data_IF_503349760014
#
_entry.id   IF_503349760014
#
_cell.length_a   1.000
_cell.length_b   1.000
_cell.length_c   1.000
_cell.angle_alpha   90.00
_cell.angle_beta   90.00
_cell.angle_gamma   90.00
#
_symmetry.space_group_name_H-M   'P 1'
#
loop_
_entity.id
_entity.type
_entity.pdbx_description
1 polymer ?
#
# COMPACT_ATOMS: atom_id res chain seq x y z
N UNK A 1 28.90 11.62 -13.20
CA UNK A 1 29.38 10.59 -12.13
C UNK A 1 28.48 9.79 -11.73
N UNK A 2 28.40 8.63 -11.59
CA UNK A 2 27.71 7.40 -11.05
C UNK A 2 28.22 7.48 -9.37
N UNK A 3 27.47 8.15 -8.61
CA UNK A 3 28.31 7.73 -6.74
C UNK A 3 28.16 6.03 -7.10
N UNK A 4 29.03 5.17 -6.61
CA UNK A 4 28.85 3.94 -6.36
C UNK A 4 28.02 4.12 -4.84
N UNK A 5 27.02 3.23 -5.10
CA UNK A 5 25.85 3.18 -3.88
C UNK A 5 26.35 2.51 -2.08
N UNK A 6 26.13 2.93 -1.33
CA UNK A 6 26.72 2.50 -0.05
C UNK A 6 25.92 1.07 0.51
N UNK A 7 26.77 0.35 1.20
CA UNK A 7 26.20 -0.87 1.62
C UNK A 7 25.88 -0.48 3.24
N UNK A 8 25.25 -1.51 3.62
CA UNK A 8 25.10 -1.43 5.21
C UNK A 8 26.39 -2.01 5.60
N UNK A 9 26.09 -0.88 6.74
CA UNK A 9 27.82 -0.83 7.38
C UNK A 9 28.78 -0.17 6.82
N UNK A 10 28.93 0.31 5.38
CA UNK A 10 29.87 1.02 5.06
C UNK A 10 29.96 2.71 5.26
N UNK A 11 31.63 3.21 5.40
CA UNK A 11 32.02 4.05 6.13
C UNK A 11 31.01 5.67 5.42
N UNK A 12 30.51 6.55 5.94
CA UNK A 12 29.75 7.94 5.34
C UNK A 12 30.48 9.02 5.77
N UNK A 13 30.30 8.92 6.82
CA UNK A 13 31.33 10.28 7.57
C UNK A 13 31.88 10.17 8.92
N UNK A 14 32.65 11.04 9.07
CA UNK A 14 33.57 11.05 10.67
C UNK A 14 32.24 11.84 11.38
N UNK A 15 32.27 11.31 12.33
CA UNK A 15 31.50 12.09 13.97
C UNK A 15 31.89 13.60 14.15
N UNK A 16 32.81 13.84 14.09
CA UNK A 16 33.52 15.27 13.76
C UNK A 16 33.26 16.26 13.17
N UNK A 17 32.73 15.77 11.65
CA UNK A 17 32.27 16.56 10.35
C UNK A 17 30.59 16.57 11.00
N UNK A 18 30.31 15.51 10.95
CA UNK A 18 28.95 15.45 10.70
C UNK A 18 28.43 14.58 11.81
N UNK A 19 27.05 14.71 11.81
CA UNK A 19 25.73 14.17 12.92
C UNK A 19 25.13 13.31 12.24
N UNK A 20 24.75 12.00 13.10
CA UNK A 20 23.95 11.06 11.69
C UNK A 20 22.22 11.83 11.96
N UNK A 21 22.18 11.40 10.06
CA UNK A 21 20.51 11.56 9.66
C UNK A 21 20.24 10.14 9.61
N UNK A 22 18.75 10.47 8.71
CA UNK A 22 18.13 9.19 8.25
C UNK A 22 19.14 7.95 7.57
N UNK A 23 18.89 6.33 8.21
CA UNK A 23 19.48 6.01 7.72
C UNK A 23 21.25 5.16 7.60
N UNK A 24 21.19 6.22 8.99
CA UNK A 24 22.79 6.23 9.53
C UNK A 24 22.48 5.64 10.62
N UNK A 25 24.05 5.53 11.18
CA UNK A 25 24.07 5.10 13.09
C UNK A 25 25.88 5.16 13.24
N UNK A 26 25.87 5.78 14.45
CA UNK A 26 27.27 6.09 14.90
C UNK A 26 27.72 5.06 15.41
N UNK A 27 28.95 4.58 15.37
CA UNK A 27 29.72 3.32 15.89
C UNK A 27 31.16 3.79 16.65
N UNK A 28 30.63 5.60 17.50
CA UNK A 28 31.82 5.63 18.19
C UNK A 28 32.89 6.64 17.67
N UNK A 29 33.00 6.43 15.99
CA UNK A 29 34.14 7.38 15.69
C UNK A 29 33.59 7.41 14.15
N UNK A 30 33.04 6.89 13.50
CA UNK A 30 32.57 6.74 12.35
C UNK A 30 30.41 6.75 11.57
N UNK A 31 30.36 7.26 11.15
CA UNK A 31 28.82 7.33 10.64
C UNK A 31 28.81 6.41 9.97
N UNK A 32 27.89 5.34 10.16
CA UNK A 32 27.80 4.24 8.63
C UNK A 32 26.44 4.24 8.17
N UNK A 33 26.14 3.66 7.65
CA UNK A 33 25.23 3.08 6.47
C UNK A 33 24.38 2.13 7.16
N UNK A 34 22.79 2.06 7.02
CA UNK A 34 21.91 0.98 7.79
C UNK A 34 21.33 0.21 6.33
N UNK A 35 21.54 1.28 5.46
CA UNK A 35 20.52 0.94 4.05
C UNK A 35 21.46 0.72 3.00
N UNK A 36 21.42 0.19 1.78
CA UNK A 36 21.65 0.22 0.58
C UNK A 36 21.21 1.52 0.19
N UNK A 37 22.14 2.69 -0.40
CA UNK A 37 21.64 3.76 -0.95
C UNK A 37 22.61 4.56 -1.69
N UNK A 38 22.29 6.03 -1.65
CA UNK A 38 23.47 7.10 -1.98
C UNK A 38 23.70 7.69 -0.53
N UNK A 39 24.71 8.34 -0.58
CA UNK A 39 24.56 9.72 0.74
C UNK A 39 24.63 10.76 0.20
N UNK A 40 24.14 11.16 1.03
CA UNK A 40 23.71 12.84 1.18
C UNK A 40 24.03 13.48 2.03
N UNK A 41 24.38 14.93 2.47
CA UNK A 41 25.25 15.68 2.96
C UNK A 41 24.49 16.92 3.11
N UNK A 42 23.85 17.12 4.42
CA UNK A 42 23.61 18.64 4.20
C UNK A 42 24.73 19.58 5.52
N UNK A 43 25.17 19.99 4.58
CA UNK A 43 26.49 21.37 4.99
C UNK A 43 25.99 22.36 5.92
N UNK A 44 25.12 22.30 5.72
CA UNK A 44 24.70 23.74 6.80
C UNK A 44 24.20 22.74 8.11
N UNK A 45 23.35 22.18 8.26
CA UNK A 45 22.90 21.04 9.43
C UNK A 45 24.24 20.29 9.89
N UNK A 46 25.06 19.91 9.13
CA UNK A 46 26.08 18.89 9.39
C UNK A 46 25.63 17.84 9.45
N UNK A 47 24.67 17.20 9.00
CA UNK A 47 23.47 16.10 8.94
C UNK A 47 24.38 15.31 7.73
N UNK A 48 24.74 13.91 8.35
CA UNK A 48 24.96 12.89 6.78
C UNK A 48 23.66 11.82 7.14
N UNK A 49 23.50 11.75 5.88
CA UNK A 49 21.91 10.92 5.73
C UNK A 49 22.46 9.78 4.62
N UNK A 50 21.75 8.81 4.81
CA UNK A 50 21.63 7.64 3.58
C UNK A 50 20.02 7.52 2.62
N UNK A 51 20.08 7.92 1.08
CA UNK A 51 18.95 8.37 0.48
C UNK A 51 18.97 6.62 -0.26
N UNK A 52 18.18 6.12 0.58
CA UNK A 52 17.59 4.62 0.31
C UNK A 52 17.31 4.44 -1.00
N UNK A 53 17.75 3.53 -1.79
CA UNK A 53 17.72 2.62 -2.91
C UNK A 53 16.28 1.64 -2.63
N UNK A 54 15.53 1.40 -3.71
CA UNK A 54 14.50 0.60 -3.82
C UNK A 54 13.74 0.13 -2.15
N UNK A 55 13.51 1.50 -1.67
CA UNK A 55 12.83 1.68 -0.23
C UNK A 55 11.34 0.63 -0.55
N UNK A 56 11.08 -0.38 0.68
CA UNK A 56 9.89 -0.59 0.53
C UNK A 56 8.98 0.57 0.68
N UNK A 57 8.04 0.75 -0.11
CA UNK A 57 6.92 1.36 0.01
C UNK A 57 6.26 1.27 1.14
N UNK A 58 6.45 1.57 2.33
CA UNK A 58 5.41 1.02 3.51
C UNK A 58 4.14 2.46 3.63
N UNK A 59 2.51 1.84 3.54
CA UNK A 59 1.93 2.85 3.60
C UNK A 59 1.78 3.98 4.93
N UNK A 60 0.87 5.02 5.27
CA UNK A 60 1.35 5.68 5.93
C UNK A 60 -0.73 5.75 6.44
N UNK A 61 -0.38 6.05 7.98
CA UNK A 61 -2.29 6.41 7.95
C UNK A 61 -2.52 7.13 7.09
N UNK A 62 -3.90 7.07 6.61
CA UNK A 62 -4.52 8.30 5.85
C UNK A 62 -4.26 7.97 4.34
N UNK A 63 -3.21 7.08 3.89
CA UNK A 63 -2.65 6.53 2.35
C UNK A 63 -3.63 5.62 1.99
N UNK A 64 -3.81 6.21 0.91
CA UNK A 64 -4.99 5.27 -0.20
C UNK A 64 -4.12 3.79 -0.39
N UNK A 65 -4.62 2.71 -0.54
CA UNK A 65 -4.03 1.56 -1.06
C UNK A 65 -4.83 0.89 -1.71
N UNK A 66 -4.94 0.15 -3.04
CA UNK A 66 -5.65 -0.16 -4.06
C UNK A 66 -4.62 -1.79 -4.00
N UNK A 67 -5.47 -3.09 -3.61
CA UNK A 67 -4.98 -4.21 -3.52
C UNK A 67 -6.47 -5.09 -4.09
N UNK A 68 -5.81 -6.84 -3.95
CA UNK A 68 -7.06 -7.74 -3.77
C UNK A 68 -6.86 -8.42 -3.20
N UNK A 69 -8.14 -8.68 -2.59
CA UNK A 69 -8.51 -9.39 -1.25
C UNK A 69 -7.97 -10.69 -1.63
N UNK A 70 -7.72 -11.60 -0.42
CA UNK A 70 -6.74 -12.54 -0.78
C UNK A 70 -7.29 -13.67 0.75
N UNK A 71 -7.82 -13.11 1.31
CA UNK A 71 -8.63 -14.21 2.40
C UNK A 71 -9.55 -13.33 3.07
N UNK A 72 -10.79 -13.95 3.25
CA UNK A 72 -11.70 -13.71 4.71
C UNK A 72 -11.63 -14.00 5.80
N UNK A 73 -12.20 -13.24 6.68
CA UNK A 73 -12.33 -13.91 8.21
C UNK A 73 -13.55 -13.30 8.70
N UNK A 74 -14.73 -13.77 9.85
CA UNK A 74 -15.64 -13.32 9.58
C UNK A 74 -15.88 -11.87 9.63
N UNK A 75 -14.73 -10.93 10.50
CA UNK A 75 -15.09 -9.58 10.55
C UNK A 75 -14.07 -8.85 9.91
N UNK A 76 -13.70 -9.39 9.13
CA UNK A 76 -12.10 -9.06 8.53
C UNK A 76 -11.95 -9.59 7.22
N UNK A 77 -11.30 -8.96 6.61
CA UNK A 77 -10.46 -8.92 4.90
C UNK A 77 -8.64 -9.06 5.27
N UNK A 78 -8.43 -9.55 4.41
CA UNK A 78 -6.79 -8.99 3.63
C UNK A 78 -6.88 -8.78 2.72
N UNK A 79 -6.21 -8.37 2.38
CA UNK A 79 -5.50 -7.26 0.87
C UNK A 79 -3.87 -7.43 0.76
N UNK A 80 -3.79 -7.66 -0.28
CA UNK A 80 -2.36 -7.93 -0.64
C UNK A 80 -2.59 -6.28 -1.69
N UNK A 81 -1.60 -5.42 -1.39
CA UNK A 81 -1.54 -4.28 -1.88
C UNK A 81 -0.13 -4.57 -3.07
N UNK A 82 -1.01 -3.51 -4.37
CA UNK A 82 -0.56 -3.49 -5.45
C UNK A 82 -0.18 -1.45 -5.91
N UNK A 83 -1.05 -1.00 -5.20
CA UNK A 83 -1.10 0.54 -5.00
C UNK A 83 -1.06 1.24 -4.09
N UNK A 84 0.04 2.13 -3.98
CA UNK A 84 -0.12 3.20 -2.84
C UNK A 84 -0.18 4.83 -3.12
N UNK A 85 -1.34 5.46 -3.06
CA UNK A 85 -1.65 6.76 -3.28
C UNK A 85 -1.50 6.62 -4.61
N UNK A 86 -1.97 5.70 -5.71
CA UNK A 86 -1.74 6.11 -7.10
C UNK A 86 -0.61 5.98 -8.03
N UNK A 87 0.39 5.72 -7.18
CA UNK A 87 1.87 4.49 -7.45
C UNK A 87 1.66 3.21 -6.90
N UNK A 88 2.49 2.19 -7.91
CA UNK A 88 2.51 1.47 -7.83
C UNK A 88 3.60 0.49 -6.88
N UNK A 89 3.27 -0.74 -6.25
CA UNK A 89 4.14 -1.14 -5.18
C UNK A 89 4.71 -2.34 -5.61
N UNK A 90 6.09 -3.31 -5.25
CA UNK A 90 6.05 -4.81 -5.50
C UNK A 90 6.66 -4.81 -4.41
N UNK A 91 5.89 -4.24 -3.14
CA UNK A 91 6.28 -4.72 -1.46
C UNK A 91 5.60 -6.12 -1.08
N UNK A 92 4.46 -6.47 -1.81
CA UNK A 92 4.13 -7.25 -1.62
C UNK A 92 3.22 -7.75 -0.15
N UNK A 93 2.84 -6.56 0.83
CA UNK A 93 2.80 -5.95 1.60
C UNK A 93 0.94 -6.72 1.92
N UNK A 94 0.82 -7.04 3.34
CA UNK A 94 -0.67 -6.98 3.26
C UNK A 94 -1.31 -6.08 4.23
N UNK A 95 -2.57 -5.42 3.93
CA UNK A 95 -3.13 -5.44 4.91
C UNK A 95 -4.40 -5.86 5.36
N UNK A 96 -4.79 -5.37 6.47
CA UNK A 96 -5.93 -6.01 7.46
C UNK A 96 -7.42 -4.73 7.12
N UNK A 97 -8.46 -5.42 6.65
CA UNK A 97 -9.34 -4.98 6.19
C UNK A 97 -10.67 -5.09 7.35
N UNK A 98 -11.29 -3.92 8.18
CA UNK A 98 -12.19 -4.17 9.01
C UNK A 98 -13.63 -3.72 7.81
N UNK A 99 -14.39 -4.76 8.25
CA UNK A 99 -15.80 -4.41 7.68
C UNK A 99 -16.67 -3.97 8.71
N UNK A 100 -16.30 -2.35 8.77
CA UNK A 100 -17.49 -2.02 10.00
C UNK A 100 -18.56 -0.94 9.52
N UNK A 101 -19.68 -1.57 9.62
CA UNK A 101 -20.71 -0.79 9.14
C UNK A 101 -22.48 -1.44 9.93
N UNK A 102 -23.59 -0.69 10.08
CA UNK A 102 -24.62 -1.41 10.53
C UNK A 102 -24.71 -2.77 10.28
N UNK A 103 -24.47 -3.32 9.31
CA UNK A 103 -24.66 -4.85 9.30
C UNK A 103 -23.46 -5.51 9.42
N UNK A 104 -22.55 -5.22 10.37
CA UNK A 104 -21.47 -6.58 10.29
C UNK A 104 -21.33 -7.20 8.99
N UNK A 105 -21.58 -7.24 7.73
CA UNK A 105 -21.41 -8.25 7.27
C UNK A 105 -20.20 -8.17 6.48
N UNK A 106 -19.45 -8.86 5.67
CA UNK A 106 -18.46 -8.70 5.04
C UNK A 106 -18.88 -8.86 3.41
N UNK A 107 -19.02 -7.63 2.76
CA UNK A 107 -19.30 -7.16 1.01
C UNK A 107 -18.39 -7.14 0.19
N UNK A 108 -17.40 -8.12 0.28
CA UNK A 108 -16.12 -8.58 -0.49
C UNK A 108 -15.85 -9.62 -0.99
N UNK A 109 -15.28 -10.42 -2.10
CA UNK A 109 -14.98 -11.77 -1.91
C UNK A 109 -13.40 -11.82 -2.24
N UNK A 110 -12.73 -12.92 -2.17
CA UNK A 110 -11.49 -13.22 -2.93
C UNK A 110 -11.35 -12.91 -4.29
N UNK A 111 -10.53 -11.76 -4.44
CA UNK A 111 -10.17 -11.89 -5.45
C UNK A 111 -10.94 -10.44 -6.31
N UNK A 112 -11.82 -9.85 -5.39
CA UNK A 112 -12.37 -8.44 -5.98
C UNK A 112 -10.78 -7.61 -5.41
N UNK A 113 -10.88 -6.51 -6.62
CA UNK A 113 -9.67 -5.54 -6.66
C UNK A 113 -10.55 -4.29 -5.63
N UNK A 114 -10.05 -3.83 -4.35
CA UNK A 114 -10.36 -3.22 -3.57
C UNK A 114 -9.22 -2.07 -3.28
N UNK A 115 -10.44 -0.62 -2.89
CA UNK A 115 -9.36 0.65 -2.85
C UNK A 115 -10.12 0.57 -0.89
N UNK A 116 -8.69 0.75 -0.60
CA UNK A 116 -9.19 1.08 0.90
C UNK A 116 -8.12 2.39 1.75
N UNK A 117 -8.46 2.98 3.00
CA UNK A 117 -8.06 3.76 3.59
C UNK A 117 -6.95 3.02 4.61
N UNK A 118 -5.77 3.19 4.90
CA UNK A 118 -4.68 2.74 5.76
C UNK A 118 -5.00 3.96 7.41
N UNK A 119 -5.46 2.99 8.28
CA UNK A 119 -6.04 4.16 10.13
C UNK A 119 -4.87 3.51 10.81
N UNK A 120 -4.59 2.77 11.04
CA UNK A 120 -2.87 2.24 11.82
C UNK A 120 -2.49 1.34 11.47
N UNK A 121 -1.05 1.19 12.04
CA UNK A 121 -0.06 0.06 12.12
C UNK A 121 -0.07 0.24 13.45
N UNK A 122 -0.72 -1.12 13.77
CA UNK A 122 -0.67 -2.03 15.25
C UNK A 122 -0.31 -3.19 15.29
N UNK A 123 0.44 -3.29 16.23
CA UNK A 123 1.09 -5.30 16.19
C UNK A 123 1.75 -5.60 15.23
N UNK A 124 2.16 -4.62 14.25
CA UNK A 124 3.39 -5.63 13.00
C UNK A 124 2.45 -5.50 11.96
N UNK A 125 0.70 -5.40 11.82
CA UNK A 125 0.15 -5.32 10.89
C UNK A 125 -0.37 -3.91 10.17
N UNK A 126 -0.97 -3.71 8.99
CA UNK A 126 -1.47 -2.38 8.83
C UNK A 126 -2.74 -2.51 8.60
N UNK A 127 -3.25 -1.55 9.30
CA UNK A 127 -5.04 -1.84 9.42
C UNK A 127 -5.36 -0.53 8.44
N UNK A 128 -6.30 -0.76 7.67
CA UNK A 128 -7.66 -0.12 6.65
C UNK A 128 -8.64 -0.49 6.83
N UNK A 129 -9.95 0.62 6.20
CA UNK A 129 -10.99 0.40 5.99
C UNK A 129 -11.47 0.68 4.85
N UNK A 130 -12.55 0.02 4.95
CA UNK A 130 -13.35 0.60 3.23
C UNK A 130 -15.21 1.02 3.60
N UNK A 131 -14.96 2.28 4.69
CA UNK A 131 -16.33 2.59 5.09
C UNK A 131 -16.75 3.81 4.28
N UNK A 132 -15.78 4.62 3.67
CA UNK A 132 -16.10 5.53 3.10
C UNK A 132 -16.78 5.63 1.52
N UNK A 133 -17.69 6.20 1.02
CA UNK A 133 -17.96 5.75 -0.46
C UNK A 133 -17.09 5.97 -1.20
N UNK A 134 -16.23 6.60 -1.37
CA UNK A 134 -15.43 5.97 -2.06
C UNK A 134 -13.89 5.10 -2.70
N UNK A 135 -14.37 4.15 -1.15
CA UNK A 135 -13.76 3.06 -0.58
C UNK A 135 -14.51 2.11 -1.39
N UNK A 136 -13.94 0.52 -1.29
CA UNK A 136 -14.61 -0.68 -1.48
C UNK A 136 -14.34 -1.46 -2.95
N UNK A 137 -15.40 -1.94 -3.21
CA UNK A 137 -14.58 -3.09 -4.32
C UNK A 137 -14.72 -1.71 -5.68
N UNK A 138 -13.61 -1.43 -6.41
CA UNK A 138 -13.41 -1.48 -7.80
C UNK A 138 -13.52 -2.05 -8.55
N UNK A 139 -13.34 -3.64 -8.71
CA UNK A 139 -13.12 -4.61 -9.66
C UNK A 139 -13.61 -5.55 -9.42
N UNK A 140 -14.67 -6.10 -9.67
CA UNK A 140 -14.99 -7.79 -9.50
C UNK A 140 -15.63 -8.67 -10.60
N UNK A 141 -15.77 -10.35 -10.54
CA UNK A 141 -16.32 -10.82 -11.67
C UNK A 141 -17.40 -11.54 -10.84
N UNK A 142 -18.25 -12.04 -11.90
CA UNK A 142 -19.36 -13.15 -11.13
C UNK A 142 -19.02 -14.28 -10.66
N UNK A 143 -19.34 -14.29 -8.84
CA UNK A 143 -19.04 -15.54 -8.36
C UNK A 143 -19.27 -17.00 -8.63
N UNK A 144 -20.70 -17.19 -9.92
CA UNK A 144 -20.68 -18.20 -10.48
C UNK A 144 -20.33 -18.87 -11.91
N UNK A 145 -19.66 -17.55 -12.66
CA UNK A 145 -19.30 -18.16 -13.99
C UNK A 145 -18.04 -17.31 -14.10
N UNK A 146 -17.30 -16.37 -12.94
CA UNK A 146 -16.19 -15.55 -13.76
C UNK A 146 -17.03 -14.44 -14.82
N UNK A 147 -17.88 -14.52 -15.40
CA UNK A 147 -18.20 -13.35 -16.34
C UNK A 147 -18.22 -12.31 -15.77
N UNK A 148 -18.25 -10.79 -16.88
CA UNK A 148 -19.01 -9.69 -16.42
C UNK A 148 -19.66 -9.26 -15.70
N UNK A 149 -19.54 -8.22 -14.84
CA UNK A 149 -20.63 -7.89 -13.90
C UNK A 149 -21.01 -6.29 -14.19
N UNK A 150 -22.19 -5.71 -13.99
CA UNK A 150 -22.51 -4.63 -14.22
C UNK A 150 -23.01 -4.06 -12.94
N UNK A 151 -23.68 -2.70 -12.64
CA UNK A 151 -23.84 -2.51 -11.59
C UNK A 151 -25.59 -1.84 -12.04
N UNK A 152 -26.50 -2.52 -10.67
CA UNK A 152 -27.92 -2.63 -10.76
C UNK A 152 -28.34 -2.64 -9.09
N UNK A 153 -28.85 -0.95 -9.26
CA UNK A 153 -29.57 -1.19 -7.67
C UNK A 153 -28.59 -0.68 -6.75
N UNK A 154 -27.21 -0.94 -6.57
CA UNK A 154 -26.09 -0.97 -5.97
C UNK A 154 -25.04 -2.47 -5.27
N UNK A 155 -26.43 -2.73 -6.62
CA UNK A 155 -25.52 -4.36 -6.63
C UNK A 155 -24.74 -5.21 -7.81
N UNK A 156 -24.10 -5.71 -7.67
CA UNK A 156 -23.31 -6.71 -9.19
C UNK A 156 -24.32 -7.39 -9.91
N UNK A 157 -24.89 -7.15 -10.89
CA UNK A 157 -25.05 -8.26 -11.70
C UNK A 157 -24.66 -8.68 -12.82
N UNK A 158 -24.52 -10.22 -12.76
CA UNK A 158 -23.83 -10.73 -14.21
C UNK A 158 -24.49 -10.47 -15.55
N UNK A 159 -23.68 -10.57 -16.47
CA UNK A 159 -23.94 -9.91 -17.56
C UNK A 159 -24.63 -11.40 -18.25
N UNK A 160 -23.82 -12.53 -18.28
CA UNK A 160 -23.99 -13.81 -18.76
C UNK A 160 -24.71 -14.80 -17.96
N UNK A 161 -24.55 -14.76 -16.53
CA UNK A 161 -25.35 -15.67 -15.72
C UNK A 161 -26.80 -15.02 -15.16
N UNK A 162 -26.91 -13.78 -15.54
CA UNK A 162 -27.80 -13.06 -14.12
C UNK A 162 -27.73 -13.13 -13.30
N UNK A 163 -27.16 -13.58 -12.49
CA UNK A 163 -26.87 -13.73 -10.87
C UNK A 163 -26.44 -12.40 -10.57
N UNK A 164 -27.58 -12.17 -9.54
CA UNK A 164 -27.06 -11.11 -8.87
C UNK A 164 -26.17 -11.25 -7.04
N UNK A 165 -25.99 -10.32 -6.58
CA UNK A 165 -24.88 -10.59 -5.50
C UNK A 165 -24.48 -8.93 -5.26
N UNK A 166 -24.69 -9.08 -3.86
CA UNK A 166 -24.15 -7.49 -3.06
C UNK A 166 -23.06 -7.58 -2.72
N UNK A 167 -22.36 -6.45 -3.17
CA UNK A 167 -20.66 -5.94 -2.50
C UNK A 167 -20.82 -4.73 -2.29
N UNK A 168 -19.77 -3.90 -1.72
CA UNK A 168 -19.57 -2.78 -0.85
C UNK A 168 -18.66 -2.02 -1.93
N UNK A 169 -19.63 -1.34 -2.96
CA UNK A 169 -18.79 -0.83 -4.47
C UNK A 169 -18.42 0.59 -3.73
N UNK A 170 -17.37 0.56 -4.60
CA UNK A 170 -16.81 2.67 -4.37
C UNK A 170 -17.28 3.22 -5.42
N UNK A 171 -17.63 4.15 -4.73
CA UNK A 171 -18.06 5.20 -6.62
C UNK A 171 -17.54 5.61 -7.56
N UNK A 172 -16.04 4.51 -7.67
CA UNK A 172 -15.24 4.78 -8.65
C UNK A 172 -15.41 3.40 -9.30
N UNK A 173 -15.99 2.33 -8.70
CA UNK A 173 -16.35 1.10 -9.80
C UNK A 173 -16.26 1.02 -11.26
N UNK A 174 -15.55 0.22 -11.48
CA UNK A 174 -15.25 0.07 -13.14
C UNK A 174 -14.31 1.24 -13.76
N UNK A 175 -13.71 2.33 -12.38
CA UNK A 175 -12.86 3.43 -13.54
C UNK A 175 -11.46 3.36 -13.09
N UNK A 176 -9.91 3.33 -13.60
CA UNK A 176 -9.01 2.98 -13.62
C UNK A 176 -8.36 4.31 -13.46
N UNK A 177 -8.68 5.55 -14.35
CA UNK A 177 -7.84 6.47 -14.38
C UNK A 177 -7.02 7.26 -13.07
N UNK A 178 -7.30 6.34 -11.76
CA UNK A 178 -6.93 7.01 -10.25
C UNK A 178 -5.54 6.38 -10.23
N UNK A 179 -5.42 5.39 -10.75
CA UNK A 179 -4.13 4.63 -11.44
C UNK A 179 -2.93 4.85 -12.36
N UNK A 180 -2.24 5.85 -11.56
CA UNK A 180 -1.12 6.32 -12.46
C UNK A 180 -0.29 5.00 -12.82
N UNK A 181 -0.91 4.49 -14.33
CA UNK A 181 0.20 3.71 -14.77
C UNK A 181 1.29 4.52 -15.52
N UNK A 182 2.48 3.81 -14.74
CA UNK A 182 3.98 3.89 -14.73
C UNK A 182 4.19 4.78 -15.46
N UNK A 183 4.23 5.54 -16.16
CA UNK A 183 5.74 6.01 -17.04
C UNK A 183 6.85 5.61 -17.29
N UNK A 184 7.07 4.65 -18.15
CA UNK A 184 8.35 4.14 -18.40
C UNK A 184 9.33 5.24 -18.72
#
# INVERSE_FOLDING_TARGET
>A
MSQKPNLPGDKVAIIEEFETGNNTFDDGHTIRSVVIGTSEFDKIQRIAKIKQMNAPTVPQVNDLVIGTVVALMNNMFAITMFYINGKPTHSGLECICQARGAKKRILTRVSDVVMARVISHLNGAIHAIINEPELGVLFTQCNKCAGKVIVVGGNVKCVDCGYIEERKLSSKFGNSDFIKLGSK
#
